data_IF_655573306779
#
_entry.id   IF_655573306779
#
_cell.length_a   1.000
_cell.length_b   1.000
_cell.length_c   1.000
_cell.angle_alpha   90.00
_cell.angle_beta   90.00
_cell.angle_gamma   90.00
#
_symmetry.space_group_name_H-M   'P 1'
#
loop_
_entity.id
_entity.type
_entity.pdbx_description
1 polymer ?
#
# COMPACT_ATOMS: atom_id res chain seq x y z
N UNK A 1 17.04 -28.82 14.74
CA UNK A 1 15.73 -28.52 14.23
C UNK A 1 15.16 -27.68 15.31
N UNK A 2 15.23 -26.50 14.20
CA UNK A 2 15.00 -25.03 15.35
C UNK A 2 13.54 -24.80 14.36
N UNK A 3 12.29 -24.53 14.79
CA UNK A 3 11.23 -24.68 14.66
C UNK A 3 11.46 -22.83 14.56
N UNK A 4 11.41 -22.03 13.57
CA UNK A 4 11.02 -20.59 12.70
C UNK A 4 10.02 -20.64 13.26
N UNK A 5 9.38 -20.44 14.06
CA UNK A 5 7.69 -19.86 13.75
C UNK A 5 7.51 -18.61 12.97
N UNK A 6 6.83 -18.74 12.03
CA UNK A 6 6.16 -17.51 11.15
C UNK A 6 5.82 -16.42 12.19
N UNK A 7 6.64 -15.32 12.08
CA UNK A 7 5.94 -14.32 12.60
C UNK A 7 5.23 -13.09 11.95
N UNK A 8 3.82 -14.29 11.56
CA UNK A 8 3.10 -12.91 10.93
C UNK A 8 3.26 -11.93 11.43
N UNK A 9 3.28 -10.48 11.23
CA UNK A 9 3.34 -9.35 11.69
C UNK A 9 1.69 -9.41 12.44
N UNK A 10 1.99 -8.78 14.29
CA UNK A 10 0.60 -8.58 14.41
C UNK A 10 -0.56 -7.52 13.75
N UNK A 11 -0.26 -6.21 13.14
CA UNK A 11 -1.13 -5.55 12.36
C UNK A 11 -1.93 -6.45 11.06
N UNK A 12 -1.05 -7.70 10.50
CA UNK A 12 -1.66 -7.61 9.24
C UNK A 12 -3.03 -8.75 9.85
N UNK A 13 -3.03 -9.57 11.07
CA UNK A 13 -3.64 -9.63 11.78
C UNK A 13 -4.95 -8.73 12.05
N UNK A 14 -4.59 -7.84 12.67
CA UNK A 14 -5.55 -6.64 13.14
C UNK A 14 -6.09 -6.47 11.70
N UNK A 15 -5.63 -6.08 10.38
CA UNK A 15 -6.45 -6.04 9.24
C UNK A 15 -7.17 -7.05 8.74
N UNK A 16 -7.11 -8.77 9.41
CA UNK A 16 -8.27 -9.45 8.11
C UNK A 16 -9.10 -9.38 8.94
N UNK A 17 -9.04 -9.14 10.73
CA UNK A 17 -10.53 -8.82 11.87
C UNK A 17 -11.01 -7.65 11.70
N UNK A 18 -10.47 -6.57 11.11
CA UNK A 18 -11.52 -5.61 11.06
C UNK A 18 -11.66 -5.35 9.57
N UNK A 19 -11.24 -6.43 8.93
CA UNK A 19 -12.08 -6.62 7.11
C UNK A 19 -13.13 -7.55 7.53
N UNK A 20 -13.06 -8.38 8.42
CA UNK A 20 -14.48 -9.52 8.66
C UNK A 20 -15.42 -8.78 9.37
N UNK A 21 -14.86 -7.57 10.28
CA UNK A 21 -16.10 -6.69 10.95
C UNK A 21 -16.71 -5.75 10.10
N UNK A 22 -15.78 -5.18 9.33
CA UNK A 22 -16.99 -3.97 8.30
C UNK A 22 -17.82 -5.46 7.03
N UNK A 23 -17.16 -6.65 6.90
CA UNK A 23 -17.83 -7.46 6.02
C UNK A 23 -19.11 -7.94 7.24
N UNK A 24 -19.03 -7.89 8.52
CA UNK A 24 -20.29 -8.62 8.94
C UNK A 24 -21.33 -7.34 9.28
N UNK A 25 -21.11 -6.24 9.27
CA UNK A 25 -21.57 -4.82 9.36
C UNK A 25 -22.12 -4.29 8.28
N UNK A 26 -21.90 -4.83 6.97
CA UNK A 26 -22.07 -4.19 5.82
C UNK A 26 -23.03 -5.36 5.39
N UNK A 27 -22.66 -6.70 5.72
CA UNK A 27 -24.02 -7.47 5.91
C UNK A 27 -25.18 -7.43 6.87
N UNK A 28 -24.53 -7.26 7.68
CA UNK A 28 -26.25 -6.55 8.77
C UNK A 28 -26.89 -5.64 8.11
N UNK A 29 -26.08 -4.48 7.49
CA UNK A 29 -26.91 -3.30 6.55
C UNK A 29 -27.36 -3.58 5.44
N UNK A 30 -26.94 -4.60 4.94
CA UNK A 30 -27.98 -5.19 3.55
C UNK A 30 -29.42 -5.93 4.37
N UNK A 31 -29.10 -6.84 5.19
CA UNK A 31 -29.93 -7.48 5.89
C UNK A 31 -31.73 -6.54 6.58
N UNK A 32 -30.63 -5.49 7.25
CA UNK A 32 -31.94 -4.34 7.74
C UNK A 32 -32.44 -3.40 6.15
N UNK A 33 -31.68 -3.34 5.06
CA UNK A 33 -32.36 -2.50 4.03
C UNK A 33 -33.24 -3.52 3.01
N UNK A 34 -32.74 -4.82 2.99
CA UNK A 34 -33.76 -5.94 2.35
C UNK A 34 -34.73 -5.73 3.57
N UNK A 35 -35.09 -5.82 4.77
CA UNK A 35 -36.31 -5.71 5.33
C UNK A 35 -36.78 -4.41 5.15
N UNK A 36 -36.51 -3.58 5.18
CA UNK A 36 -36.93 -2.03 4.82
C UNK A 36 -38.19 -2.22 3.66
N UNK A 37 -37.19 -2.49 2.41
CA UNK A 37 -37.48 -2.96 1.07
C UNK A 37 -38.25 -4.03 0.87
N UNK A 38 -38.72 -4.60 2.16
CA UNK A 38 -40.23 -5.51 1.98
C UNK A 38 -41.41 -5.24 2.22
N UNK A 39 -41.56 -4.00 3.15
CA UNK A 39 -42.83 -3.17 2.83
C UNK A 39 -43.14 -1.86 1.19
N UNK A 40 -42.21 -2.14 0.85
CA UNK A 40 -42.27 -1.51 -0.34
C UNK A 40 -42.52 -1.97 -1.41
N UNK A 41 -43.53 -3.10 -2.35
CA UNK A 41 -43.54 -3.35 -3.62
C UNK A 41 -44.33 -2.64 -4.69
N UNK A 42 -43.40 -2.28 -5.59
CA UNK A 42 -43.60 -2.58 -6.90
C UNK A 42 -43.28 -2.12 -7.91
N UNK A 43 -42.14 -2.25 -8.67
CA UNK A 43 -41.83 -2.31 -10.19
C UNK A 43 -40.14 -2.55 -9.99
N UNK A 44 -40.03 -3.66 -11.05
CA UNK A 44 -38.55 -4.31 -11.88
C UNK A 44 -38.16 -2.57 -12.47
N UNK A 45 -36.94 -2.72 -13.12
CA UNK A 45 -36.13 -2.91 -14.32
C UNK A 45 -34.54 -3.04 -13.92
N UNK A 46 -33.95 -4.06 -14.12
CA UNK A 46 -32.87 -4.37 -13.99
C UNK A 46 -31.61 -2.95 -15.15
N UNK A 47 -30.59 -2.78 -14.05
CA UNK A 47 -29.58 -2.03 -14.56
C UNK A 47 -28.07 -2.47 -14.09
N UNK A 48 -27.69 -3.48 -14.83
CA UNK A 48 -26.26 -3.70 -14.83
C UNK A 48 -25.51 -2.27 -15.12
N UNK A 49 -24.39 -1.98 -14.03
CA UNK A 49 -23.55 -0.67 -14.10
C UNK A 49 -22.73 -1.38 -14.84
N UNK A 50 -22.61 -0.48 -16.21
CA UNK A 50 -21.38 -0.16 -16.86
C UNK A 50 -20.12 0.28 -16.50
N UNK A 51 -19.18 -0.26 -17.27
CA UNK A 51 -17.52 0.46 -16.69
C UNK A 51 -17.28 0.95 -15.58
N UNK A 52 -16.57 0.18 -14.38
CA UNK A 52 -15.49 0.26 -13.70
C UNK A 52 -14.53 0.43 -14.55
N UNK A 53 -13.80 1.30 -15.08
CA UNK A 53 -12.46 1.51 -15.60
C UNK A 53 -11.62 0.80 -14.84
N UNK A 54 -10.98 -0.09 -14.15
CA UNK A 54 -10.58 -0.85 -12.96
C UNK A 54 -8.83 0.02 -13.50
N UNK A 55 -8.17 0.59 -12.56
CA UNK A 55 -7.06 1.57 -12.89
C UNK A 55 -5.59 -0.03 -12.50
N UNK A 56 -5.56 0.19 -13.62
CA UNK A 56 -4.02 -1.02 -13.63
C UNK A 56 -3.10 -0.13 -13.32
N UNK A 57 -2.61 -0.76 -11.74
CA UNK A 57 -1.44 0.54 -11.19
C UNK A 57 -0.19 -0.09 -12.04
N UNK A 58 0.57 1.09 -12.30
CA UNK A 58 1.98 1.09 -13.08
C UNK A 58 2.84 1.99 -12.67
N UNK A 59 3.62 2.02 -12.90
CA UNK A 59 4.95 3.43 -12.68
C UNK A 59 4.43 4.11 -13.02
N UNK A 60 3.82 4.74 -14.37
CA UNK A 60 3.61 5.79 -15.06
C UNK A 60 2.15 6.51 -13.78
N UNK A 61 1.28 5.42 -13.75
CA UNK A 61 0.47 6.05 -12.66
C UNK A 61 0.82 6.20 -11.33
N UNK A 62 1.72 5.43 -10.77
CA UNK A 62 2.62 6.26 -9.80
C UNK A 62 3.12 7.52 -9.25
N UNK A 63 3.53 7.49 -10.83
CA UNK A 63 4.54 8.71 -10.61
C UNK A 63 3.20 10.28 -11.23
N UNK A 64 2.51 9.82 -11.63
CA UNK A 64 1.49 10.75 -12.29
C UNK A 64 0.56 10.98 -10.78
N UNK A 65 0.69 10.43 -9.70
CA UNK A 65 0.11 10.80 -8.36
C UNK A 65 0.71 11.06 -6.98
N UNK A 66 -0.02 11.60 -6.42
CA UNK A 66 0.71 12.26 -4.94
C UNK A 66 0.32 11.05 -4.35
N UNK A 67 0.66 10.67 -3.42
CA UNK A 67 0.04 9.28 -2.12
C UNK A 67 0.39 9.79 -0.78
N UNK A 68 -0.72 10.22 -0.19
CA UNK A 68 -1.50 10.84 0.56
C UNK A 68 -1.90 9.37 1.78
N UNK A 69 -1.27 9.95 3.12
CA UNK A 69 -1.66 8.82 4.21
C UNK A 69 -3.14 9.25 4.33
N UNK A 70 -3.49 7.41 4.56
CA UNK A 70 -5.05 7.29 4.83
C UNK A 70 -5.73 7.43 6.07
N UNK A 71 -4.34 7.11 7.03
CA UNK A 71 -4.47 7.58 8.40
C UNK A 71 -3.64 8.58 9.19
N UNK A 72 -2.52 9.10 8.33
CA UNK A 72 -1.68 9.80 8.91
C UNK A 72 -1.56 10.88 8.06
N UNK A 73 -0.59 12.19 8.02
CA UNK A 73 -0.55 13.28 7.30
C UNK A 73 0.77 12.81 6.15
N UNK A 74 1.05 11.79 5.93
CA UNK A 74 2.10 11.25 5.24
C UNK A 74 2.07 11.62 4.00
N UNK A 75 2.50 12.14 3.35
CA UNK A 75 2.56 12.54 1.71
C UNK A 75 4.14 11.96 1.17
N UNK A 76 3.51 11.57 0.06
CA UNK A 76 5.01 10.60 -0.99
C UNK A 76 4.50 11.33 -2.37
N UNK A 77 5.37 12.27 -2.83
CA UNK A 77 5.52 12.75 -4.33
C UNK A 77 6.89 12.28 -5.44
N UNK A 78 5.73 11.42 -5.79
CA UNK A 78 6.83 11.04 -7.13
C UNK A 78 6.89 11.61 -8.25
N UNK A 79 8.17 11.62 -9.07
CA UNK A 79 8.12 12.48 -9.97
C UNK A 79 8.47 11.59 -11.16
N UNK A 80 8.19 11.63 -12.46
CA UNK A 80 8.44 11.14 -13.54
C UNK A 80 9.49 10.49 -14.58
N UNK A 81 10.55 11.34 -13.21
CA UNK A 81 12.19 10.77 -13.60
C UNK A 81 12.44 10.31 -12.90
N UNK A 82 12.08 9.22 -11.62
CA UNK A 82 12.28 8.46 -10.95
C UNK A 82 12.87 9.05 -9.27
N UNK A 83 12.87 10.53 -9.25
CA UNK A 83 12.69 11.30 -7.98
C UNK A 83 11.61 11.64 -7.20
N UNK A 84 11.71 11.50 -5.70
CA UNK A 84 10.97 11.26 -4.82
C UNK A 84 10.93 12.82 -3.56
N UNK A 85 10.21 13.37 -2.99
CA UNK A 85 9.68 13.76 -2.08
C UNK A 85 8.87 12.82 -0.97
N UNK A 86 9.29 12.46 -0.03
CA UNK A 86 8.29 11.76 1.25
C UNK A 86 8.09 12.64 2.69
N UNK A 87 6.83 14.23 2.37
CA UNK A 87 6.80 14.25 3.62
C UNK A 87 6.35 13.58 5.12
N UNK A 88 6.77 13.64 6.31
CA UNK A 88 6.15 12.72 7.37
C UNK A 88 4.87 13.21 7.69
N UNK A 89 4.84 14.89 7.31
CA UNK A 89 3.64 15.69 7.67
C UNK A 89 3.39 16.32 6.46
N UNK A 90 2.50 16.01 5.34
CA UNK A 90 2.37 16.60 3.87
C UNK A 90 1.34 18.27 4.01
N UNK A 91 1.29 18.63 5.88
CA UNK A 91 0.49 19.55 5.88
C UNK A 91 2.02 20.76 5.89
N UNK A 92 3.13 20.25 6.63
CA UNK A 92 4.08 20.70 7.52
C UNK A 92 5.67 20.29 6.20
N UNK A 93 5.22 21.43 4.96
CA UNK A 93 6.64 21.03 3.90
C UNK A 93 7.50 21.61 4.36
N UNK A 94 7.60 22.60 5.48
CA UNK A 94 8.45 22.74 5.89
C UNK A 94 9.18 21.89 7.11
N UNK A 95 8.78 20.67 7.06
CA UNK A 95 9.14 20.12 8.78
C UNK A 95 10.38 18.66 7.68
N UNK A 96 9.94 17.94 8.56
CA UNK A 96 10.69 16.44 8.61
C UNK A 96 10.22 15.85 7.01
N UNK A 97 11.27 15.60 6.10
CA UNK A 97 10.73 15.29 5.05
C UNK A 97 11.99 14.20 4.50
N UNK A 98 12.01 13.36 3.41
CA UNK A 98 13.09 12.39 2.40
C UNK A 98 13.29 12.54 0.98
N UNK A 99 14.16 12.82 0.49
CA UNK A 99 14.18 13.17 -0.68
C UNK A 99 15.15 12.33 -1.56
N UNK A 100 15.16 11.74 -2.71
CA UNK A 100 16.05 10.59 -2.99
C UNK A 100 15.44 10.37 -4.96
N UNK A 101 15.57 8.71 -5.25
CA UNK A 101 15.46 8.48 -5.89
C UNK A 101 14.85 7.25 -5.44
N UNK A 102 13.35 6.65 -6.38
CA UNK A 102 12.92 5.79 -6.16
C UNK A 102 12.72 4.60 -7.48
N UNK A 103 12.43 3.53 -7.18
CA UNK A 103 12.45 2.11 -7.99
C UNK A 103 11.16 1.54 -7.25
N UNK A 104 10.20 1.37 -8.50
CA UNK A 104 8.84 0.57 -8.41
C UNK A 104 9.15 -0.75 -9.13
N UNK A 105 8.54 -2.07 -8.47
CA UNK A 105 8.63 -3.31 -8.72
C UNK A 105 6.84 -3.56 -8.85
N UNK A 106 6.50 -4.36 -9.49
CA UNK A 106 5.18 -5.16 -9.10
C UNK A 106 4.84 -6.16 -9.63
N UNK A 107 4.22 -7.35 -9.19
CA UNK A 107 3.79 -8.67 -9.35
C UNK A 107 5.12 -9.15 -9.21
N UNK A 108 5.65 -10.34 -10.25
CA UNK A 108 6.74 -11.15 -10.46
C UNK A 108 7.93 -10.48 -10.24
N UNK A 109 7.96 -9.17 -10.76
CA UNK A 109 9.14 -8.49 -10.73
C UNK A 109 9.66 -7.95 -9.04
N UNK A 110 8.64 -7.88 -8.28
CA UNK A 110 8.33 -7.00 -7.30
C UNK A 110 8.98 -8.11 -6.06
N UNK A 111 8.43 -9.50 -6.51
CA UNK A 111 9.04 -10.67 -5.64
C UNK A 111 10.67 -11.37 -6.15
N UNK A 112 10.82 -11.04 -7.09
CA UNK A 112 12.15 -11.32 -7.77
C UNK A 112 13.02 -10.13 -7.15
N UNK A 113 12.87 -8.90 -7.28
CA UNK A 113 13.82 -8.34 -6.44
C UNK A 113 13.97 -8.23 -4.83
N UNK A 114 12.23 -8.94 -3.88
CA UNK A 114 12.27 -8.64 -3.23
C UNK A 114 13.28 -9.74 -2.49
N UNK A 115 13.20 -10.88 -2.98
CA UNK A 115 13.72 -12.16 -2.85
C UNK A 115 15.07 -12.95 -3.31
N UNK A 116 15.22 -11.68 -3.86
CA UNK A 116 17.36 -11.91 -4.87
C UNK A 116 18.01 -10.60 -5.16
N UNK A 117 17.56 -9.74 -4.81
CA UNK A 117 18.26 -8.55 -4.67
C UNK A 117 18.04 -7.60 -3.74
N UNK A 118 17.54 -7.11 -3.34
CA UNK A 118 17.12 -6.33 -1.76
C UNK A 118 17.60 -6.90 -0.68
N UNK A 119 18.06 -5.69 0.39
CA UNK A 119 18.81 -5.85 1.28
C UNK A 119 18.00 -6.78 2.38
N UNK A 120 16.70 -7.31 2.24
CA UNK A 120 15.72 -7.93 2.97
C UNK A 120 15.54 -9.13 2.28
N UNK A 121 16.41 -10.01 1.37
CA UNK A 121 16.30 -11.59 0.70
C UNK A 121 16.74 -12.15 1.52
N UNK A 122 17.55 -12.33 2.53
CA UNK A 122 17.53 -13.10 3.19
C UNK A 122 16.77 -13.86 4.38
N UNK A 123 15.75 -12.68 4.68
CA UNK A 123 14.69 -12.87 5.39
C UNK A 123 13.09 -12.93 4.87
N UNK A 124 13.20 -12.36 3.70
CA UNK A 124 11.57 -12.37 3.14
C UNK A 124 11.80 -13.87 1.89
N UNK A 125 10.51 -14.82 1.94
CA UNK A 125 10.88 -15.76 1.39
C UNK A 125 9.48 -15.38 0.20
N UNK A 126 9.05 -16.13 -0.73
CA UNK A 126 7.98 -16.29 -1.78
C UNK A 126 7.17 -16.67 -1.41
N UNK A 127 7.50 -18.05 -0.42
CA UNK A 127 6.31 -18.32 0.91
C UNK A 127 5.47 -17.33 1.88
N UNK A 128 6.36 -16.33 2.08
CA UNK A 128 6.31 -15.92 3.28
C UNK A 128 5.08 -14.50 2.84
N UNK A 129 5.42 -14.18 1.48
CA UNK A 129 4.68 -13.15 0.26
C UNK A 129 3.41 -13.98 0.08
N UNK A 130 2.95 -15.42 -0.17
CA UNK A 130 2.06 -16.07 -0.83
C UNK A 130 1.51 -16.08 0.81
N UNK A 131 1.94 -16.38 1.71
CA UNK A 131 0.70 -16.14 2.84
C UNK A 131 0.17 -14.55 3.29
N UNK A 132 1.13 -13.73 3.13
CA UNK A 132 0.18 -12.66 3.04
C UNK A 132 -0.79 -11.89 2.13
N UNK A 133 -0.99 -13.18 0.74
CA UNK A 133 -2.69 -12.74 -0.36
C UNK A 133 -3.45 -12.84 0.53
N UNK A 134 -4.45 -12.13 0.03
CA UNK A 134 -5.90 -12.12 0.68
C UNK A 134 -6.54 -11.89 -0.67
N UNK A 135 -6.96 -12.96 -1.72
CA UNK A 135 -7.65 -12.39 -2.72
C UNK A 135 -9.16 -12.00 -2.94
N UNK A 136 -9.72 -12.09 -1.93
CA UNK A 136 -11.53 -11.63 -1.57
C UNK A 136 -11.36 -10.45 -1.02
N UNK A 137 -9.92 -9.62 -1.08
CA UNK A 137 -9.98 -8.11 -0.91
C UNK A 137 -9.24 -7.29 -1.90
N UNK A 138 -8.39 -8.16 -2.86
CA UNK A 138 -7.79 -7.79 -4.36
C UNK A 138 -6.55 -7.96 -4.29
N UNK A 139 -5.76 -8.36 -2.59
CA UNK A 139 -4.12 -8.63 -2.76
C UNK A 139 -3.67 -9.76 -3.16
N UNK A 140 -3.88 -10.10 -4.44
CA UNK A 140 -2.76 -10.60 -5.03
C UNK A 140 -1.65 -11.29 -5.69
N UNK A 141 -1.17 -12.28 -6.06
CA UNK A 141 0.33 -11.66 -7.24
C UNK A 141 0.32 -10.57 -7.81
N UNK A 142 -0.87 -11.04 -8.58
CA UNK A 142 -0.64 -9.45 -9.86
C UNK A 142 -0.64 -7.87 -8.96
N UNK A 143 -1.22 -8.04 -7.55
CA UNK A 143 -1.26 -6.62 -7.42
C UNK A 143 -0.29 -6.13 -6.37
N UNK A 144 0.68 -7.16 -6.17
CA UNK A 144 1.58 -7.13 -5.57
C UNK A 144 2.88 -5.33 -5.87
N UNK A 145 3.56 -5.10 -4.90
CA UNK A 145 4.32 -4.01 -5.03
C UNK A 145 5.82 -4.01 -3.97
N UNK A 146 6.94 -3.46 -5.00
CA UNK A 146 7.96 -3.55 -3.98
C UNK A 146 7.95 -2.15 -4.48
N UNK A 147 8.30 -0.85 -3.30
CA UNK A 147 8.85 0.56 -3.65
C UNK A 147 9.99 0.46 -2.58
N UNK A 148 11.12 0.75 -3.77
CA UNK A 148 12.87 0.86 -3.29
C UNK A 148 13.17 2.66 -3.34
N UNK A 149 13.35 2.79 -1.77
CA UNK A 149 13.12 4.33 -1.66
C UNK A 149 15.04 4.39 -1.44
N UNK A 150 15.61 5.36 -2.13
CA UNK A 150 16.73 5.59 -2.26
C UNK A 150 17.40 7.41 -1.75
N UNK A 151 17.31 7.65 -0.32
CA UNK A 151 17.37 8.48 -0.07
C UNK A 151 18.69 9.45 -0.52
N UNK A 152 18.66 11.08 -0.86
CA UNK A 152 20.22 11.86 -1.10
C UNK A 152 20.10 12.82 0.06
N UNK A 153 18.81 12.95 0.68
CA UNK A 153 18.89 13.80 1.71
C UNK A 153 17.70 13.87 2.56
N UNK A 154 17.59 13.68 3.71
CA UNK A 154 16.73 14.13 5.00
C UNK A 154 16.78 15.19 5.47
N UNK A 155 15.64 16.11 5.98
CA UNK A 155 15.53 16.52 7.34
C UNK A 155 14.52 15.64 8.08
N UNK A 156 15.38 16.10 9.45
CA UNK A 156 14.50 15.52 10.34
C UNK A 156 15.01 16.51 11.82
N UNK A 157 14.05 16.78 12.47
CA UNK A 157 14.10 17.85 13.57
C UNK A 157 14.78 19.10 13.51
N UNK A 158 14.42 19.67 11.81
CA UNK A 158 15.45 20.49 11.35
C UNK A 158 16.81 20.46 10.67
N UNK A 159 17.79 19.54 11.14
CA UNK A 159 18.76 19.01 11.01
C UNK A 159 18.79 18.52 9.10
N UNK A 160 19.60 19.34 8.54
CA UNK A 160 19.73 18.66 7.25
C UNK A 160 20.88 18.04 7.16
N UNK A 161 20.51 16.57 6.34
CA UNK A 161 21.44 15.40 5.84
C UNK A 161 21.33 15.15 4.32
N UNK A 162 22.68 15.41 3.81
CA UNK A 162 22.84 14.70 2.55
C UNK A 162 24.11 13.39 1.42
N UNK A 163 23.52 12.45 1.57
CA UNK A 163 24.09 11.35 1.16
C UNK A 163 24.23 11.29 -0.39
N UNK A 164 25.56 10.70 -0.61
CA UNK A 164 26.21 10.23 -1.79
C UNK A 164 26.73 9.30 -1.92
N UNK A 165 26.63 8.60 -3.24
CA UNK A 165 27.45 7.22 -3.46
C UNK A 165 26.90 6.17 -2.65
N UNK A 166 27.79 5.17 -1.45
CA UNK A 166 27.24 3.87 -1.02
C UNK A 166 27.01 4.73 0.55
N UNK A 167 26.91 5.88 0.64
CA UNK A 167 26.29 6.42 2.19
C UNK A 167 25.23 6.65 2.18
N UNK A 168 24.50 6.36 0.92
CA UNK A 168 22.91 6.53 0.72
C UNK A 168 21.70 5.71 1.53
N UNK A 169 20.87 5.68 2.02
CA UNK A 169 20.22 4.95 2.58
C UNK A 169 18.84 4.85 1.65
N UNK A 170 18.99 3.26 1.59
CA UNK A 170 17.98 2.36 0.85
C UNK A 170 16.81 1.83 2.06
N UNK A 171 15.67 2.08 1.75
CA UNK A 171 14.43 1.10 2.47
C UNK A 171 13.51 0.84 1.21
N UNK A 172 13.66 -0.59 1.40
CA UNK A 172 12.26 -1.10 0.92
C UNK A 172 11.26 -1.66 1.55
N UNK A 173 10.14 -0.53 0.98
CA UNK A 173 8.75 -1.38 1.37
C UNK A 173 8.17 -2.28 0.47
N UNK A 174 7.02 -2.77 0.82
CA UNK A 174 6.29 -3.87 0.11
C UNK A 174 5.23 -4.00 0.63
N UNK A 175 3.85 -4.64 -0.15
CA UNK A 175 2.61 -4.81 0.00
C UNK A 175 1.97 -4.79 -1.29
N UNK A 176 0.79 -4.23 -0.99
CA UNK A 176 -0.27 -4.43 -2.18
C UNK A 176 -1.06 -3.05 -2.90
N UNK A 177 -1.48 -3.01 -4.22
CA UNK A 177 -1.97 -2.05 -4.46
C UNK A 177 -3.93 -2.57 -4.64
N UNK A 178 -4.69 -2.13 -4.12
CA UNK A 178 -5.80 -2.52 -3.84
C UNK A 178 -7.00 -1.67 -3.80
N UNK A 179 -8.01 -1.75 -4.52
CA UNK A 179 -9.41 -1.38 -5.02
C UNK A 179 -10.69 -1.86 -4.27
N UNK A 180 -10.53 -0.77 -2.83
CA UNK A 180 -11.87 -1.47 -2.00
C UNK A 180 -13.00 0.14 -2.08
N UNK A 181 -14.29 -0.42 -1.39
CA UNK A 181 -15.05 0.16 -0.93
C UNK A 181 -14.71 1.64 -0.86
N UNK A 182 -13.82 2.45 -0.20
CA UNK A 182 -13.22 3.26 -0.34
C UNK A 182 -12.29 3.57 -1.45
N UNK A 183 -12.33 3.27 -2.35
CA UNK A 183 -10.98 3.63 -3.47
C UNK A 183 -9.63 2.93 -3.28
N UNK A 184 -9.17 3.48 -4.28
CA UNK A 184 -7.75 2.57 -4.59
C UNK A 184 -6.98 3.20 -3.35
N UNK A 185 -6.04 1.87 -3.13
CA UNK A 185 -4.86 1.90 -2.12
C UNK A 185 -3.74 1.38 -2.40
N UNK A 186 -2.77 2.18 -2.19
CA UNK A 186 -1.66 1.38 -1.87
C UNK A 186 -1.27 1.06 -0.23
N UNK A 187 -0.82 -0.65 0.31
CA UNK A 187 -0.62 -0.68 1.27
C UNK A 187 1.17 -1.00 1.36
N UNK A 188 1.82 -0.33 2.15
CA UNK A 188 2.90 -1.05 1.87
C UNK A 188 3.40 -1.18 3.55
N UNK A 189 4.71 -2.19 3.82
CA UNK A 189 5.23 -2.28 4.90
C UNK A 189 5.86 -2.53 4.64
N UNK A 190 7.38 -1.79 5.70
CA UNK A 190 8.62 -2.05 5.73
C UNK A 190 9.04 -3.15 6.36
N UNK A 191 9.83 -4.14 6.30
CA UNK A 191 10.65 -5.14 6.64
C UNK A 191 10.95 -5.50 7.99
N UNK A 192 11.45 -4.23 8.33
CA UNK A 192 11.96 -4.27 10.02
C UNK A 192 10.62 -3.53 10.82
N UNK A 193 10.35 -2.88 10.16
CA UNK A 193 8.89 -2.53 11.29
C UNK A 193 7.48 -2.64 10.69
N UNK A 194 6.81 -3.19 11.67
CA UNK A 194 5.53 -3.28 11.31
C UNK A 194 4.42 -2.29 11.18
N UNK A 195 5.07 -1.06 11.00
CA UNK A 195 4.38 0.14 10.55
C UNK A 195 3.52 0.13 8.92
N UNK A 196 2.36 -0.27 8.93
CA UNK A 196 1.66 -0.22 8.26
C UNK A 196 1.37 1.33 7.17
N UNK A 197 1.98 1.74 6.20
CA UNK A 197 1.79 2.88 5.08
C UNK A 197 0.88 2.54 4.27
N UNK A 198 -0.26 3.40 4.55
CA UNK A 198 -1.58 3.03 3.91
C UNK A 198 -1.81 4.59 3.43
N UNK A 199 -1.82 4.06 1.72
CA UNK A 199 -1.89 5.48 0.85
C UNK A 199 -2.29 5.87 -0.12
N UNK A 200 -3.85 6.61 -0.46
CA UNK A 200 -4.53 6.97 -1.40
C UNK A 200 -3.74 7.86 -2.45
N UNK A 201 -4.23 7.39 -3.66
CA UNK A 201 -3.58 8.32 -5.11
C UNK A 201 -4.52 9.75 -4.68
N UNK A 202 -3.75 10.62 -4.98
CA UNK A 202 -4.52 12.10 -5.42
C UNK A 202 -3.96 12.42 -6.62
N UNK A 203 -4.71 12.87 -7.52
CA UNK A 203 -3.88 13.31 -8.66
C UNK A 203 -3.36 14.67 -8.73
N UNK A 204 -2.24 14.89 -9.26
CA UNK A 204 -1.32 16.16 -9.53
C UNK A 204 -1.69 17.34 -10.23
#
# INVERSE_FOLDING_TARGET
>A
MIMLGLIIAPALIKYMKKAEQAEQLAQQQAQQVMQQQSQQQTQTITGSSPDSDDVTFSKDYFAANNWVGVNDDALIIPESDGTFVWYRDGNDKDGDYYSGEYELYMADDAVEYLTTESEVKDSVTEEDIKELEAPEYGATRDSFVCLVLTNNKEVYYGEEHTYEGDDRITTTLYGYFVNDSQGYKLTLVKFDNPYEFNLSPEAK
#
